data_IF_838070640232
#
_entry.id   IF_838070640232
#
_cell.length_a   1.000
_cell.length_b   1.000
_cell.length_c   1.000
_cell.angle_alpha   90.00
_cell.angle_beta   90.00
_cell.angle_gamma   90.00
#
_symmetry.space_group_name_H-M   'P 1'
#
loop_
_entity.id
_entity.type
_entity.pdbx_description
1 polymer ?
#
# COMPACT_ATOMS: atom_id res chain seq x y z
N UNK A 1 5.93 -16.45 -20.76
CA UNK A 1 6.46 -17.05 -19.49
C UNK A 1 4.40 -16.73 -19.10
N UNK A 2 4.68 -18.24 -18.09
CA UNK A 2 3.03 -18.10 -17.55
C UNK A 2 3.58 -18.55 -15.92
N UNK A 3 3.08 -17.79 -14.64
CA UNK A 3 3.83 -17.87 -13.36
C UNK A 3 2.55 -18.35 -12.92
N UNK A 4 2.59 -19.42 -12.03
CA UNK A 4 1.07 -20.68 -11.91
C UNK A 4 1.32 -20.61 -10.36
N UNK A 5 0.55 -19.92 -9.68
CA UNK A 5 0.17 -19.87 -8.34
C UNK A 5 -0.74 -20.97 -8.03
N UNK A 6 -1.24 -21.47 -6.36
CA UNK A 6 -1.61 -22.24 -6.16
C UNK A 6 -3.58 -21.82 -6.44
N UNK A 7 -3.84 -20.33 -6.28
CA UNK A 7 -4.83 -19.67 -5.97
C UNK A 7 -5.76 -20.21 -4.71
N UNK A 8 -6.40 -18.89 -3.95
CA UNK A 8 -6.88 -18.95 -2.74
C UNK A 8 -8.43 -18.47 -2.87
N UNK A 9 -9.62 -18.57 -2.14
CA UNK A 9 -10.63 -18.39 -2.14
C UNK A 9 -10.67 -16.76 -1.53
N UNK A 10 -9.78 -16.16 -1.17
CA UNK A 10 -9.58 -14.81 -0.71
C UNK A 10 -8.87 -14.29 -1.69
N UNK A 11 -9.53 -13.23 -2.15
CA UNK A 11 -9.39 -11.94 -3.18
C UNK A 11 -8.22 -11.13 -3.20
N UNK A 12 -8.20 -10.91 -1.99
CA UNK A 12 -6.81 -9.98 -1.80
C UNK A 12 -5.47 -10.52 -2.15
N UNK A 13 -5.44 -12.15 -1.51
CA UNK A 13 -4.20 -13.11 -1.62
C UNK A 13 -4.00 -13.45 -3.70
N UNK A 14 -5.40 -13.55 -4.21
CA UNK A 14 -4.93 -13.33 -5.33
C UNK A 14 -4.66 -12.44 -6.44
N UNK A 15 -5.13 -10.84 -5.66
CA UNK A 15 -4.54 -9.80 -6.15
C UNK A 15 -2.83 -9.52 -5.80
N UNK A 16 -2.57 -9.93 -4.64
CA UNK A 16 -1.18 -9.83 -4.33
C UNK A 16 -0.01 -10.77 -5.28
N UNK A 17 -0.65 -11.57 -5.72
CA UNK A 17 -0.05 -12.59 -6.45
C UNK A 17 0.01 -12.09 -8.01
N UNK A 18 -1.34 -11.52 -8.40
CA UNK A 18 -1.68 -10.85 -9.73
C UNK A 18 -0.33 -9.74 -9.77
N UNK A 19 -0.41 -8.76 -8.67
CA UNK A 19 0.79 -7.77 -8.51
C UNK A 19 2.65 -7.97 -8.60
N UNK A 20 2.32 -9.16 -8.10
CA UNK A 20 4.03 -9.79 -8.36
C UNK A 20 4.36 -10.48 -9.03
N UNK A 21 3.58 -11.05 -9.90
CA UNK A 21 3.59 -11.40 -11.27
C UNK A 21 3.61 -10.41 -12.26
N UNK A 22 3.10 -9.02 -12.26
CA UNK A 22 2.85 -7.76 -13.11
C UNK A 22 3.90 -6.86 -12.81
N UNK A 23 4.98 -7.20 -11.52
CA UNK A 23 6.33 -6.25 -11.02
C UNK A 23 7.61 -7.04 -11.45
N UNK A 24 7.09 -8.69 -11.88
CA UNK A 24 8.40 -9.96 -12.61
C UNK A 24 8.12 -9.50 -14.55
N UNK A 25 6.71 -9.32 -14.96
CA UNK A 25 6.57 -8.70 -15.77
C UNK A 25 7.66 -7.70 -15.88
N UNK A 26 7.06 -6.43 -15.95
CA UNK A 26 7.92 -5.47 -16.31
C UNK A 26 9.52 -4.88 -15.52
N UNK A 27 9.59 -5.94 -15.20
CA UNK A 27 11.43 -6.67 -14.57
C UNK A 27 11.88 -6.96 -15.74
N UNK A 28 11.13 -7.62 -16.52
CA UNK A 28 11.88 -9.16 -17.26
C UNK A 28 11.57 -8.62 -19.11
N UNK A 29 12.60 -9.60 -19.51
CA UNK A 29 12.98 -9.34 -21.07
C UNK A 29 11.83 -10.02 -21.55
N UNK A 30 10.52 -10.52 -21.08
CA UNK A 30 9.55 -11.65 -21.61
C UNK A 30 8.55 -10.62 -22.34
N UNK A 31 8.14 -11.12 -23.74
CA UNK A 31 7.33 -11.05 -24.73
C UNK A 31 5.87 -10.56 -23.53
N UNK A 32 5.80 -11.49 -22.81
CA UNK A 32 4.57 -11.26 -22.14
C UNK A 32 4.53 -12.68 -20.71
N UNK A 33 4.07 -11.84 -19.65
CA UNK A 33 4.09 -12.81 -18.11
C UNK A 33 2.72 -13.00 -18.02
N UNK A 34 2.11 -13.67 -17.86
CA UNK A 34 0.59 -13.81 -17.33
C UNK A 34 0.60 -14.89 -15.95
N UNK A 35 -0.12 -14.45 -15.28
CA UNK A 35 -0.42 -14.73 -14.20
C UNK A 35 -1.77 -16.24 -14.80
N UNK A 36 -1.28 -17.26 -13.35
CA UNK A 36 -2.38 -18.77 -13.87
C UNK A 36 -2.15 -19.63 -12.25
N UNK A 37 -3.42 -20.00 -12.36
CA UNK A 37 -3.55 -20.91 -11.12
C UNK A 37 -3.84 -22.32 -11.63
N UNK A 38 -2.95 -23.67 -10.50
CA UNK A 38 -3.39 -24.71 -10.27
C UNK A 38 -4.66 -25.28 -10.39
N UNK A 39 -5.81 -24.26 -9.44
CA UNK A 39 -6.87 -24.47 -9.02
C UNK A 39 -8.00 -23.87 -8.36
N UNK A 40 -7.88 -23.77 -7.12
CA UNK A 40 -8.79 -22.67 -5.99
C UNK A 40 -9.84 -21.58 -6.87
N UNK A 41 -8.78 -20.70 -8.21
CA UNK A 41 -9.05 -19.36 -8.87
C UNK A 41 -8.61 -19.80 -10.41
N UNK A 42 -9.37 -18.98 -11.25
CA UNK A 42 -9.13 -18.07 -12.59
C UNK A 42 -8.32 -17.43 -12.76
N UNK A 43 -7.75 -17.35 -14.24
CA UNK A 43 -7.66 -18.19 -14.70
C UNK A 43 -6.55 -19.84 -14.40
N UNK A 44 -6.94 -20.70 -14.91
CA UNK A 44 -6.37 -22.50 -14.88
C UNK A 44 -5.08 -22.33 -15.81
N UNK A 45 -4.45 -22.83 -14.96
CA UNK A 45 -3.04 -23.37 -15.92
C UNK A 45 -3.76 -23.86 -17.44
N UNK A 46 -4.52 -24.89 -17.58
CA UNK A 46 -5.03 -25.09 -18.88
C UNK A 46 -5.45 -24.27 -19.77
N UNK A 47 -6.20 -23.33 -19.18
CA UNK A 47 -7.12 -22.06 -19.83
C UNK A 47 -6.21 -21.45 -20.50
N UNK A 48 -5.31 -20.71 -19.43
CA UNK A 48 -4.40 -20.14 -19.43
C UNK A 48 -3.27 -20.35 -21.03
N UNK A 49 -2.48 -21.78 -20.76
CA UNK A 49 -1.93 -22.40 -21.96
C UNK A 49 -3.03 -22.02 -23.26
N UNK A 50 -3.91 -22.47 -23.33
CA UNK A 50 -5.20 -22.82 -24.59
C UNK A 50 -5.32 -21.11 -25.23
N UNK A 51 -4.92 -20.41 -24.25
CA UNK A 51 -5.23 -19.10 -24.90
C UNK A 51 -3.72 -18.55 -25.13
N UNK A 52 -2.53 -18.82 -24.83
CA UNK A 52 -1.51 -18.63 -25.05
C UNK A 52 -0.63 -19.20 -26.42
N UNK A 53 -1.42 -20.25 -26.74
CA UNK A 53 -0.80 -21.23 -27.82
C UNK A 53 -1.18 -20.42 -29.21
N UNK A 54 -2.42 -20.20 -29.18
CA UNK A 54 -3.26 -18.85 -29.90
C UNK A 54 -2.43 -18.24 -30.40
N UNK A 55 -1.88 -17.12 -29.61
CA UNK A 55 -0.50 -16.81 -30.10
C UNK A 55 0.49 -16.95 -30.93
N UNK A 56 0.51 -18.44 -31.09
CA UNK A 56 1.61 -19.04 -31.72
C UNK A 56 3.21 -18.41 -31.65
N UNK A 57 3.46 -18.79 -29.75
CA UNK A 57 4.77 -18.63 -29.45
C UNK A 57 5.39 -19.81 -30.03
N UNK A 58 7.17 -19.48 -29.92
CA UNK A 58 8.22 -20.16 -30.12
C UNK A 58 7.93 -21.14 -28.78
N UNK A 59 8.31 -20.37 -27.89
CA UNK A 59 8.62 -20.91 -26.68
C UNK A 59 8.02 -20.48 -25.67
N UNK A 60 7.56 -21.49 -24.44
CA UNK A 60 6.23 -20.97 -23.34
C UNK A 60 7.10 -21.70 -22.20
N UNK A 61 7.88 -20.82 -21.21
CA UNK A 61 8.04 -21.20 -20.11
C UNK A 61 7.07 -20.96 -19.31
N UNK A 62 6.80 -22.35 -18.08
CA UNK A 62 5.98 -22.28 -16.68
C UNK A 62 6.73 -22.31 -15.81
N UNK A 63 6.69 -21.20 -14.78
CA UNK A 63 6.71 -21.07 -13.25
C UNK A 63 5.89 -21.45 -12.35
N UNK A 64 5.92 -22.71 -11.64
CA UNK A 64 5.52 -22.65 -10.48
C UNK A 64 5.95 -21.96 -9.32
N UNK A 65 5.29 -20.93 -8.96
CA UNK A 65 5.34 -20.18 -7.85
C UNK A 65 4.78 -20.65 -6.36
N UNK A 66 5.77 -21.44 -5.98
CA UNK A 66 5.85 -22.49 -4.67
C UNK A 66 6.98 -22.42 -4.02
N UNK A 67 6.81 -22.23 -2.67
CA UNK A 67 8.11 -22.55 -1.80
C UNK A 67 8.54 -24.06 -1.16
N UNK A 68 7.43 -25.42 -1.85
CA UNK A 68 7.56 -26.17 -1.56
C UNK A 68 7.29 -27.44 -2.12
N UNK A 69 7.85 -28.81 -2.59
CA UNK A 69 7.39 -29.69 -3.29
C UNK A 69 6.23 -30.12 -3.34
N UNK A 70 5.46 -30.36 -4.32
CA UNK A 70 4.47 -31.34 -3.90
C UNK A 70 3.17 -31.58 -5.11
N UNK A 71 2.22 -32.15 -4.33
CA UNK A 71 0.91 -33.20 -5.36
C UNK A 71 0.65 -32.21 -6.52
N UNK A 72 0.84 -30.52 -6.38
CA UNK A 72 0.44 -29.31 -7.30
C UNK A 72 1.47 -29.27 -8.32
N UNK A 73 2.96 -29.23 -8.07
CA UNK A 73 3.77 -29.10 -8.90
C UNK A 73 3.72 -30.30 -9.62
N UNK A 74 3.50 -31.92 -9.36
CA UNK A 74 3.52 -32.77 -10.40
C UNK A 74 2.37 -32.47 -10.97
N UNK A 75 1.30 -32.06 -10.78
CA UNK A 75 0.10 -31.75 -11.84
C UNK A 75 0.44 -30.89 -12.73
N UNK A 76 1.07 -29.84 -12.17
CA UNK A 76 1.71 -28.91 -13.23
C UNK A 76 2.49 -28.85 -14.46
N UNK A 77 3.77 -30.46 -14.24
CA UNK A 77 4.58 -31.13 -14.92
C UNK A 77 3.87 -31.98 -16.05
N UNK A 78 2.44 -32.45 -15.18
CA UNK A 78 1.68 -33.65 -16.05
C UNK A 78 1.03 -32.76 -17.22
N UNK A 79 0.67 -31.80 -16.67
CA UNK A 79 -0.36 -30.28 -17.78
C UNK A 79 0.54 -29.80 -19.12
N UNK A 80 1.87 -29.46 -18.36
CA UNK A 80 3.10 -29.19 -19.56
C UNK A 80 3.16 -30.20 -19.97
N UNK A 81 3.51 -31.38 -19.99
CA UNK A 81 3.86 -32.24 -20.71
C UNK A 81 2.83 -33.05 -22.08
N UNK A 82 1.17 -33.54 -21.29
CA UNK A 82 0.02 -33.24 -22.43
C UNK A 82 0.05 -32.36 -23.72
N UNK A 83 0.77 -31.05 -23.27
CA UNK A 83 0.36 -30.00 -24.14
C UNK A 83 1.83 -29.97 -25.06
N UNK A 84 2.93 -30.20 -24.48
CA UNK A 84 3.83 -30.29 -25.03
C UNK A 84 3.43 -31.26 -26.09
N UNK A 85 3.20 -32.39 -25.65
CA UNK A 85 2.67 -34.00 -26.22
C UNK A 85 1.94 -33.34 -27.82
N UNK A 86 0.69 -32.38 -27.26
CA UNK A 86 -0.36 -32.12 -28.10
C UNK A 86 0.26 -30.70 -29.34
N UNK A 87 0.84 -29.75 -28.94
CA UNK A 87 1.45 -29.20 -29.76
C UNK A 87 3.09 -29.08 -30.22
N UNK A 88 3.56 -30.02 -30.84
CA UNK A 88 4.96 -30.08 -30.74
C UNK A 88 5.78 -28.88 -31.70
N UNK A 89 5.06 -28.37 -32.05
CA UNK A 89 5.38 -26.85 -32.89
C UNK A 89 5.91 -25.80 -31.76
N UNK A 90 5.83 -25.97 -30.66
CA UNK A 90 5.90 -25.14 -29.59
C UNK A 90 6.83 -25.83 -28.76
N UNK A 91 7.79 -25.41 -27.72
CA UNK A 91 8.48 -25.65 -27.16
C UNK A 91 8.27 -25.56 -25.33
N UNK A 92 7.91 -26.02 -25.02
CA UNK A 92 7.23 -25.39 -23.61
C UNK A 92 8.05 -26.26 -22.54
N UNK A 93 9.08 -25.38 -21.53
CA UNK A 93 9.90 -25.94 -20.73
C UNK A 93 9.28 -25.58 -19.02
N UNK A 94 9.45 -26.15 -18.25
CA UNK A 94 8.69 -25.84 -16.95
C UNK A 94 10.35 -25.72 -16.06
N UNK A 95 10.00 -24.91 -15.64
CA UNK A 95 11.20 -24.11 -14.41
C UNK A 95 11.19 -24.88 -13.24
N UNK A 96 11.93 -25.19 -11.94
CA UNK A 96 12.38 -25.40 -11.14
C UNK A 96 10.72 -24.37 -9.95
N UNK A 97 10.22 -25.16 -8.74
CA UNK A 97 9.10 -24.06 -7.81
C UNK A 97 10.91 -23.42 -7.36
N UNK A 98 10.96 -22.29 -6.23
CA UNK A 98 11.83 -21.72 -5.31
C UNK A 98 12.38 -23.02 -4.73
N UNK A 99 11.60 -23.42 -3.84
CA UNK A 99 12.36 -24.83 -2.72
C UNK A 99 13.10 -24.08 -1.93
N UNK A 100 13.86 -24.20 -1.08
CA UNK A 100 14.30 -23.55 0.13
C UNK A 100 15.87 -22.68 -0.24
N UNK A 101 15.33 -22.06 -1.41
CA UNK A 101 17.10 -21.07 -2.02
C UNK A 101 17.62 -20.37 -0.70
N UNK A 102 18.78 -20.42 -0.65
CA UNK A 102 19.76 -19.78 0.15
C UNK A 102 19.39 -18.01 0.09
N UNK A 103 19.18 -17.65 -1.09
CA UNK A 103 18.21 -15.71 -0.93
C UNK A 103 17.12 -16.10 -0.50
N UNK A 104 16.48 -16.42 -0.06
CA UNK A 104 14.99 -16.50 0.65
C UNK A 104 15.56 -16.08 2.47
N UNK A 105 16.20 -17.12 2.89
CA UNK A 105 17.01 -17.03 4.17
C UNK A 105 16.71 -15.41 4.93
N UNK A 106 17.50 -14.32 4.43
CA UNK A 106 17.46 -13.07 4.98
C UNK A 106 16.12 -12.48 4.38
N UNK A 107 15.13 -12.64 3.49
CA UNK A 107 13.73 -12.04 3.38
C UNK A 107 13.12 -13.17 4.64
N UNK A 108 13.34 -14.19 5.49
CA UNK A 108 12.80 -14.66 6.13
C UNK A 108 12.98 -13.90 7.69
N UNK A 109 14.54 -13.96 7.63
CA UNK A 109 14.99 -12.81 9.13
C UNK A 109 14.24 -11.73 9.27
N UNK A 110 14.04 -10.78 8.21
CA UNK A 110 13.59 -9.70 8.45
C UNK A 110 12.11 -9.93 8.84
N UNK A 111 11.39 -10.83 8.12
CA UNK A 111 10.04 -10.85 8.99
C UNK A 111 10.04 -11.49 10.04
N UNK A 112 11.10 -12.14 10.20
CA UNK A 112 11.29 -12.68 12.22
C UNK A 112 11.40 -11.24 12.54
N UNK A 113 12.09 -10.35 12.18
CA UNK A 113 12.40 -9.58 12.84
C UNK A 113 11.34 -8.49 13.12
N UNK A 114 10.79 -8.35 12.10
CA UNK A 114 9.50 -7.26 12.43
C UNK A 114 8.51 -7.68 12.97
N UNK A 115 8.30 -9.13 13.12
CA UNK A 115 7.28 -10.00 13.98
C UNK A 115 7.69 -9.69 15.40
N UNK A 116 8.29 -9.77 15.79
CA UNK A 116 9.69 -9.36 17.08
C UNK A 116 9.38 -8.41 18.02
N UNK A 117 9.69 -6.98 16.26
CA UNK A 117 9.79 -5.91 16.67
C UNK A 117 8.07 -4.99 17.06
N UNK A 118 7.25 -5.63 16.94
CA UNK A 118 5.83 -5.43 16.47
C UNK A 118 5.54 -4.57 14.98
N UNK A 119 6.32 -4.27 14.09
CA UNK A 119 6.37 -3.25 12.43
C UNK A 119 5.21 -4.47 11.85
N UNK A 120 4.28 -3.77 11.69
CA UNK A 120 3.26 -4.22 10.75
C UNK A 120 3.78 -3.44 9.29
N UNK A 121 4.46 -4.31 8.32
CA UNK A 121 4.61 -3.92 6.73
C UNK A 121 3.11 -3.85 6.51
N UNK A 122 2.40 -2.50 5.98
CA UNK A 122 1.34 -2.24 5.13
C UNK A 122 1.30 -2.64 4.36
N UNK A 123 0.00 -2.97 3.50
CA UNK A 123 0.13 -3.16 1.59
C UNK A 123 0.60 -1.98 0.51
N UNK A 124 1.22 -0.79 1.26
CA UNK A 124 1.92 0.01 0.80
C UNK A 124 3.14 0.02 0.80
N UNK A 125 3.79 -0.95 1.42
CA UNK A 125 5.53 -0.89 1.90
C UNK A 125 5.68 -2.02 0.42
N UNK A 126 4.78 -2.22 -0.21
CA UNK A 126 5.09 -3.23 -1.24
C UNK A 126 5.05 -2.29 -3.03
N UNK A 127 4.99 -0.94 -2.25
CA UNK A 127 4.86 0.22 -3.72
C UNK A 127 6.10 0.33 -4.24
N UNK A 128 6.30 -0.29 -6.11
CA UNK A 128 6.87 0.01 -6.80
C UNK A 128 7.88 1.36 -6.11
N UNK A 129 7.05 2.56 -5.88
CA UNK A 129 7.94 4.05 -5.57
C UNK A 129 8.53 3.75 -4.19
N UNK A 130 8.49 3.36 -3.65
CA UNK A 130 8.94 2.98 -1.76
C UNK A 130 9.97 2.31 -1.37
N UNK A 131 9.73 1.23 -2.12
CA UNK A 131 10.95 -0.10 -2.55
C UNK A 131 11.56 0.01 -3.94
N UNK A 132 12.69 -0.24 -3.93
CA UNK A 132 13.34 -1.05 -4.70
C UNK A 132 13.09 -1.77 -4.92
N UNK A 133 12.10 -2.51 -6.15
CA UNK A 133 11.99 -3.16 -6.75
C UNK A 133 12.78 -3.92 -7.90
N UNK A 134 13.83 -4.94 -8.02
CA UNK A 134 14.58 -5.36 -9.14
C UNK A 134 14.04 -4.85 -10.57
N UNK A 135 14.76 -4.40 -11.41
CA UNK A 135 14.12 -3.73 -12.86
C UNK A 135 13.20 -2.54 -12.86
N UNK A 136 12.90 -2.35 -11.42
CA UNK A 136 11.94 -1.12 -11.25
C UNK A 136 12.66 0.25 -10.59
N UNK A 137 13.71 0.00 -10.63
CA UNK A 137 14.68 0.92 -9.19
C UNK A 137 14.51 2.52 -9.52
N UNK A 138 14.66 2.67 -10.52
CA UNK A 138 14.51 3.87 -11.38
C UNK A 138 13.28 4.56 -11.09
N UNK A 139 12.18 3.93 -10.54
CA UNK A 139 10.99 4.48 -10.13
C UNK A 139 10.88 4.51 -8.39
N UNK A 140 11.67 4.39 -7.51
CA UNK A 140 12.33 4.72 -6.16
C UNK A 140 12.48 5.96 -6.10
N UNK A 141 11.30 6.44 -5.19
CA UNK A 141 11.75 8.35 -5.01
C UNK A 141 11.71 9.29 -5.75
N UNK A 142 12.16 10.42 -5.77
CA UNK A 142 11.70 11.37 -6.53
C UNK A 142 10.21 12.03 -6.96
N UNK A 143 10.47 13.52 -7.65
CA UNK A 143 8.76 13.53 -7.76
C UNK A 143 7.55 12.64 -8.43
N UNK A 144 8.03 11.97 -8.99
CA UNK A 144 7.06 11.04 -9.99
C UNK A 144 6.69 9.74 -8.66
N UNK A 145 7.24 9.19 -7.33
CA UNK A 145 6.89 8.66 -6.11
C UNK A 145 6.34 9.80 -5.44
N UNK A 146 6.66 11.07 -5.37
CA UNK A 146 5.67 11.82 -4.62
C UNK A 146 4.02 12.06 -5.20
N UNK A 147 4.07 12.36 -6.22
CA UNK A 147 2.96 12.43 -7.26
C UNK A 147 2.16 11.48 -7.10
N UNK A 148 2.47 10.23 -7.16
CA UNK A 148 2.00 8.76 -6.57
C UNK A 148 1.43 8.43 -5.33
N UNK A 149 2.09 8.87 -4.54
CA UNK A 149 1.85 8.89 -2.90
C UNK A 149 0.80 10.07 -3.02
N UNK A 150 0.97 11.20 -3.39
CA UNK A 150 -0.55 12.11 -3.30
C UNK A 150 -1.76 11.55 -3.95
N UNK A 151 -1.28 11.12 -5.04
CA UNK A 151 -2.56 10.58 -5.18
C UNK A 151 -3.26 9.23 -4.98
N UNK A 152 -2.38 8.18 -4.53
CA UNK A 152 -2.81 7.46 -3.11
C UNK A 152 -3.19 7.76 -2.41
N UNK A 153 -3.09 8.84 -1.62
CA UNK A 153 -4.06 9.41 -0.72
C UNK A 153 -4.96 9.91 -1.18
N UNK A 154 -5.64 10.82 -2.55
CA UNK A 154 -6.64 11.45 -2.84
C UNK A 154 -7.56 10.15 -3.69
N UNK A 155 -6.38 8.87 -4.04
CA UNK A 155 -7.84 7.44 -4.39
C UNK A 155 -8.26 6.69 -3.00
N UNK A 156 -7.53 6.79 -1.90
CA UNK A 156 -7.92 6.58 -0.61
C UNK A 156 -8.77 7.04 0.13
N UNK A 157 -8.55 8.62 -0.31
CA UNK A 157 -10.04 9.58 0.02
C UNK A 157 -11.20 9.13 -0.70
N UNK A 158 -10.95 8.56 -1.88
CA UNK A 158 -12.33 7.88 -2.48
C UNK A 158 -12.68 6.76 -1.79
N UNK A 159 -12.68 6.88 -0.07
CA UNK A 159 -13.55 5.44 0.20
C UNK A 159 -14.38 4.89 -0.21
N UNK A 160 -14.56 3.42 -0.82
CA UNK A 160 -15.90 2.89 -1.40
C UNK A 160 -17.37 4.00 -0.53
N UNK A 161 -18.50 3.85 -1.67
CA UNK A 161 -19.75 4.45 -0.85
C UNK A 161 -19.75 3.14 0.13
N UNK A 162 -20.17 3.72 1.50
CA UNK A 162 -20.53 3.03 2.42
C UNK A 162 -21.57 3.92 2.86
N UNK A 163 -22.18 2.13 3.75
CA UNK A 163 -24.10 2.90 3.74
C UNK A 163 -24.20 3.65 5.15
N UNK A 164 -23.12 4.28 6.03
CA UNK A 164 -23.24 5.30 6.61
C UNK A 164 -22.82 6.86 6.28
N UNK A 165 -23.80 7.74 6.24
CA UNK A 165 -23.59 8.97 5.79
C UNK A 165 -22.47 9.79 6.77
N UNK A 166 -21.24 9.50 6.24
CA UNK A 166 -19.69 10.70 6.87
C UNK A 166 -20.61 11.84 7.02
N UNK A 167 -20.18 12.79 7.55
CA UNK A 167 -20.74 14.57 7.74
C UNK A 167 -19.63 14.76 6.73
N UNK A 168 -19.64 15.30 5.44
CA UNK A 168 -18.39 15.89 4.76
C UNK A 168 -18.18 17.12 4.99
N UNK A 169 -17.56 17.06 6.10
CA UNK A 169 -16.20 18.29 6.53
C UNK A 169 -15.46 18.49 5.81
N UNK A 170 -15.17 19.69 5.74
CA UNK A 170 -13.24 19.43 4.68
C UNK A 170 -12.20 19.69 5.04
N UNK A 171 -12.21 19.42 6.46
CA UNK A 171 -10.81 19.46 7.27
C UNK A 171 -11.29 19.17 8.53
N UNK A 172 -10.25 17.94 9.19
CA UNK A 172 -10.22 17.06 9.98
C UNK A 172 -9.05 17.45 10.91
N UNK A 173 -9.53 18.21 11.97
CA UNK A 173 -7.96 18.55 13.38
C UNK A 173 -8.35 17.82 14.26
N UNK A 174 -7.13 16.53 14.22
CA UNK A 174 -6.52 16.25 15.23
C UNK A 174 -5.93 16.77 16.24
N UNK A 175 -6.17 17.03 17.57
CA UNK A 175 -5.13 17.67 18.34
C UNK A 175 -4.80 16.16 19.67
N UNK A 176 -3.48 16.38 19.96
CA UNK A 176 -2.82 15.04 20.69
C UNK A 176 -3.69 15.10 22.38
N UNK A 177 -4.28 14.63 23.06
CA UNK A 177 -4.65 14.22 24.23
C UNK A 177 -4.02 13.19 24.87
N UNK A 178 -2.89 13.03 24.72
CA UNK A 178 -1.91 12.39 25.81
C UNK A 178 -1.10 13.35 27.03
N UNK A 179 -1.08 11.99 28.07
CA UNK A 179 -0.84 13.10 29.48
C UNK A 179 0.24 14.46 28.90
N UNK A 180 1.15 14.11 28.14
CA UNK A 180 2.42 15.33 27.71
C UNK A 180 1.86 16.69 26.92
N UNK A 181 0.98 16.24 26.14
CA UNK A 181 0.78 17.30 25.44
C UNK A 181 -1.24 18.03 26.29
N UNK A 182 -1.59 17.36 27.31
CA UNK A 182 -2.92 18.06 28.39
C UNK A 182 -1.87 19.05 29.00
N UNK A 183 -0.31 18.60 29.60
CA UNK A 183 -0.11 19.56 30.56
C UNK A 183 1.09 20.54 29.66
N UNK A 184 0.88 20.44 28.43
CA UNK A 184 1.53 21.69 27.80
C UNK A 184 0.08 22.31 26.99
N UNK A 185 -0.87 22.11 27.37
CA UNK A 185 -2.24 22.92 27.60
C UNK A 185 -2.86 23.19 26.21
N UNK A 186 -3.19 21.25 25.49
CA UNK A 186 -3.52 20.67 24.70
C UNK A 186 -5.13 20.48 24.72
N UNK A 187 -6.05 20.83 25.69
CA UNK A 187 -7.50 20.71 26.42
C UNK A 187 -7.73 22.46 25.86
N UNK A 188 -6.86 23.24 26.02
CA UNK A 188 -7.20 24.64 26.02
C UNK A 188 -6.96 24.86 24.56
N UNK A 189 -6.15 24.13 23.56
CA UNK A 189 -6.47 24.31 22.69
C UNK A 189 -7.49 24.05 21.86
N UNK A 190 -7.96 23.01 22.27
CA UNK A 190 -9.30 22.33 21.29
C UNK A 190 -9.93 22.86 21.47
N UNK A 191 -10.89 23.48 22.83
CA UNK A 191 -11.91 24.67 23.69
C UNK A 191 -11.29 26.20 22.24
N UNK A 192 -10.08 26.40 22.49
CA UNK A 192 -10.65 27.83 21.81
C UNK A 192 -10.45 27.55 19.89
N UNK A 193 -10.11 26.22 19.51
CA UNK A 193 -10.18 25.66 17.57
C UNK A 193 -11.90 26.04 18.17
N UNK A 194 -12.34 24.99 18.37
CA UNK A 194 -13.95 24.99 18.24
C UNK A 194 -14.72 26.08 18.49
N UNK A 195 -14.08 27.10 19.62
CA UNK A 195 -14.79 28.74 19.76
C UNK A 195 -14.57 29.44 18.67
N UNK A 196 -13.18 29.17 17.71
CA UNK A 196 -13.52 30.24 16.74
C UNK A 196 -13.62 29.90 15.41
N UNK A 197 -14.05 28.31 15.11
CA UNK A 197 -14.90 27.84 14.41
C UNK A 197 -16.48 27.97 14.22
N UNK A 198 -16.82 28.04 15.50
CA UNK A 198 -18.34 28.60 15.84
C UNK A 198 -18.49 29.48 15.63
N UNK A 199 -17.62 30.75 16.52
CA UNK A 199 -18.11 31.99 16.08
C UNK A 199 -17.77 32.23 14.52
N UNK A 200 -17.47 31.46 13.49
CA UNK A 200 -17.21 32.08 12.19
C UNK A 200 -18.82 30.63 11.14
N UNK A 201 -19.07 30.23 11.79
CA UNK A 201 -20.39 29.55 11.70
C UNK A 201 -20.16 28.24 10.74
N UNK A 202 -18.64 28.16 10.74
CA UNK A 202 -18.53 26.71 10.00
C UNK A 202 -18.03 25.90 10.58
N UNK A 203 -18.79 25.17 11.35
CA UNK A 203 -19.04 23.92 12.26
C UNK A 203 -19.35 22.17 11.42
N UNK A 204 -19.52 22.68 10.49
CA UNK A 204 -20.14 21.51 9.20
C UNK A 204 -18.89 21.83 8.39
N UNK A 205 -18.11 22.72 8.36
CA UNK A 205 -16.68 22.64 7.34
C UNK A 205 -15.61 22.05 8.19
N UNK A 206 -15.61 21.72 9.37
CA UNK A 206 -14.43 21.39 10.20
C UNK A 206 -14.90 20.94 11.62
N UNK A 207 -13.97 19.50 11.29
CA UNK A 207 -13.86 18.63 12.74
C UNK A 207 -12.74 18.92 13.82
N UNK A 208 -13.17 19.21 14.82
CA UNK A 208 -12.35 18.82 15.75
C UNK A 208 -12.29 17.50 16.94
N UNK A 209 -10.93 16.74 16.56
CA UNK A 209 -11.03 15.66 17.61
C UNK A 209 -10.01 15.48 18.30
N UNK A 210 -10.19 15.05 19.85
CA UNK A 210 -9.33 14.60 20.10
C UNK A 210 -8.42 13.07 19.74
N UNK A 211 -7.00 12.65 19.25
CA UNK A 211 -6.69 11.89 19.19
C UNK A 211 -5.37 11.59 20.58
N UNK A 212 -5.70 9.76 20.72
CA UNK A 212 -4.31 9.19 21.62
C UNK A 212 -3.15 9.95 21.05
N UNK A 213 -1.70 9.63 21.38
CA UNK A 213 -0.91 9.77 21.49
C UNK A 213 -0.10 9.40 19.95
N UNK A 214 0.37 10.95 19.42
CA UNK A 214 0.93 10.80 17.85
C UNK A 214 2.23 10.41 17.59
N UNK A 215 3.11 9.73 18.90
CA UNK A 215 4.15 9.58 18.92
C UNK A 215 5.39 10.75 18.91
N UNK A 216 4.99 11.95 19.37
CA UNK A 216 5.82 12.93 19.53
C UNK A 216 5.94 13.78 20.81
N UNK A 217 5.86 12.86 21.80
CA UNK A 217 6.19 13.50 23.12
C UNK A 217 7.50 14.30 23.31
N UNK A 218 7.19 15.84 24.23
CA UNK A 218 8.18 16.37 24.31
C UNK A 218 8.28 17.51 23.11
N UNK A 219 7.81 17.30 21.69
CA UNK A 219 6.88 18.33 20.62
C UNK A 219 5.54 18.97 20.84
N UNK A 220 4.77 18.74 22.28
CA UNK A 220 3.42 18.89 22.30
C UNK A 220 2.91 20.62 22.61
N UNK A 221 1.81 21.08 22.71
CA UNK A 221 0.94 20.26 21.78
C UNK A 221 1.04 19.53 20.36
N UNK A 222 0.74 18.78 19.75
CA UNK A 222 1.26 18.02 18.64
C UNK A 222 -0.49 18.59 17.84
N UNK A 223 -0.68 19.00 16.66
CA UNK A 223 -1.62 18.89 15.75
C UNK A 223 -1.52 18.27 14.29
N UNK A 224 -2.55 17.46 13.79
CA UNK A 224 -2.52 17.18 12.30
C UNK A 224 -3.77 17.40 11.95
N UNK A 225 -3.87 18.51 10.86
CA UNK A 225 -5.03 18.30 9.67
C UNK A 225 -5.04 17.77 8.51
N UNK A 226 -6.08 16.69 8.19
CA UNK A 226 -6.30 16.34 7.06
C UNK A 226 -7.24 17.01 6.58
N UNK A 227 -7.70 16.78 4.97
CA UNK A 227 -6.66 15.89 4.45
C UNK A 227 -4.94 16.36 4.21
N UNK A 228 -4.80 17.52 4.42
CA UNK A 228 -4.10 18.01 3.94
C UNK A 228 -2.67 17.55 4.22
N UNK A 229 -2.35 16.58 5.66
CA UNK A 229 -1.28 16.20 6.20
C UNK A 229 -0.35 16.33 6.91
N UNK A 230 -0.70 17.88 7.19
CA UNK A 230 0.22 19.05 7.73
C UNK A 230 -0.06 18.62 9.32
N UNK A 231 1.20 18.62 9.95
CA UNK A 231 1.91 18.94 11.24
C UNK A 231 2.14 19.44 11.47
N UNK A 232 1.55 19.80 12.79
CA UNK A 232 2.00 21.01 13.82
C UNK A 232 2.47 20.85 15.34
N UNK A 233 3.26 20.98 15.37
CA UNK A 233 4.22 21.22 17.02
C UNK A 233 4.37 22.35 17.58
N UNK A 234 4.31 22.20 19.02
CA UNK A 234 4.35 23.38 19.92
C UNK A 234 3.18 24.31 20.08
N UNK A 235 2.40 23.63 19.54
CA UNK A 235 0.85 25.16 19.34
C UNK A 235 0.38 25.17 20.18
N UNK A 236 0.46 26.61 20.71
CA UNK A 236 -0.11 27.26 22.18
C UNK A 236 -1.56 27.25 21.59
N UNK A 237 -2.31 28.03 22.98
CA UNK A 237 -3.43 27.99 22.52
C UNK A 237 -3.60 29.67 22.36
N UNK A 238 -2.80 30.32 21.99
CA UNK A 238 -2.12 31.62 21.65
C UNK A 238 -2.37 31.28 19.97
N UNK A 239 -2.15 30.45 19.41
CA UNK A 239 -1.95 30.23 18.19
C UNK A 239 -2.92 29.60 17.18
N UNK A 240 -3.83 29.34 18.40
CA UNK A 240 -5.57 29.07 17.79
C UNK A 240 -6.23 29.79 16.93
N UNK A 241 -6.10 30.83 16.82
CA UNK A 241 -6.76 31.76 16.19
C UNK A 241 -5.50 32.22 14.83
N UNK A 242 -4.52 31.76 15.06
CA UNK A 242 -3.81 32.48 13.45
C UNK A 242 -4.29 30.53 12.85
N UNK A 243 -3.74 29.63 13.40
CA UNK A 243 -4.05 28.11 13.03
C UNK A 243 -5.70 28.38 12.19
N UNK A 244 -6.59 28.64 12.67
CA UNK A 244 -7.91 28.34 12.16
C UNK A 244 -7.88 29.54 11.03
N UNK A 245 -7.57 30.84 10.90
CA UNK A 245 -7.40 31.80 10.02
C UNK A 245 -6.56 31.46 9.13
N UNK A 246 -5.52 31.15 8.85
CA UNK A 246 -4.66 30.69 7.83
C UNK A 246 -4.95 29.40 6.87
N UNK A 247 -4.74 28.29 8.26
CA UNK A 247 -5.03 27.24 7.57
C UNK A 247 -6.43 26.17 7.26
N UNK A 248 -6.93 26.91 8.32
CA UNK A 248 -8.88 25.92 8.44
C UNK A 248 -9.57 26.91 6.63
N UNK A 249 -9.35 28.29 7.08
CA UNK A 249 -10.43 29.19 6.38
C UNK A 249 -9.37 29.76 5.09
N UNK A 250 -8.05 29.59 5.17
CA UNK A 250 -7.77 30.56 3.76
C UNK A 250 -6.13 29.34 2.99
N UNK A 251 -6.32 28.21 3.74
CA UNK A 251 -5.75 27.25 3.12
C UNK A 251 -3.97 27.76 3.35
N UNK A 252 -3.25 28.33 4.29
CA UNK A 252 -2.38 28.88 4.00
C UNK A 252 -1.42 28.25 5.22
N UNK A 253 -0.47 27.83 5.21
CA UNK A 253 0.21 27.03 6.52
C UNK A 253 0.99 28.26 7.51
N UNK A 254 0.97 27.90 8.73
CA UNK A 254 1.88 28.23 10.06
C UNK A 254 2.82 28.18 9.70
N UNK A 255 3.82 28.10 9.16
CA UNK A 255 5.15 27.40 8.47
C UNK A 255 6.36 27.58 10.04
N UNK A 256 5.93 28.65 11.01
CA UNK A 256 6.92 28.57 12.41
C UNK A 256 6.60 27.16 12.93
N UNK A 257 5.05 26.71 12.80
CA UNK A 257 4.26 25.90 13.92
C UNK A 257 4.62 24.25 13.09
N UNK A 258 4.76 24.42 11.56
CA UNK A 258 4.81 23.13 10.75
C UNK A 258 6.03 22.51 11.26
N UNK A 259 5.81 21.01 11.14
CA UNK A 259 6.94 19.77 11.65
C UNK A 259 7.99 19.79 10.70
N UNK A 260 9.46 19.89 11.15
CA UNK A 260 9.98 20.12 9.77
C UNK A 260 11.17 19.08 9.89
N UNK A 261 10.66 17.78 10.16
CA UNK A 261 10.84 17.02 10.40
C UNK A 261 9.79 15.78 8.98
N UNK A 262 10.21 16.15 7.81
CA UNK A 262 9.24 15.51 6.41
C UNK A 262 10.44 15.38 5.77
#
# INVERSE_FOLDING_TARGET
MIVVGRGASDADSNGDFYKAVRFFEESSSFLFVKPSFIGITKPLLQESLEMCIKLRPEHILILPYFLFYGKLIKKIYHIAKEFSEKYPWIKIETASHFGPDPTLYPILDERISQALSGAATLPCDNCEYRVSIPGLKSKVGGLNSLLWSMRHLETHTQAAPHEFPHRNFKKHIFVCDSVDCVNQGSISLIHKIRSFIRKHGRQSDFRVSKSSCLGRCGEGPTVVIYPDGIWYQRVSEDDAKELVDEHLFNDRLVTRLVDNIM
#
